data_IF_273718052532
#
_entry.id   IF_273718052532
#
_cell.length_a   1.000
_cell.length_b   1.000
_cell.length_c   1.000
_cell.angle_alpha   90.00
_cell.angle_beta   90.00
_cell.angle_gamma   90.00
#
_symmetry.space_group_name_H-M   'P 1'
#
loop_
_entity.id
_entity.type
_entity.pdbx_description
1 polymer ?
#
# COMPACT_ATOMS: atom_id res chain seq x y z
N UNK A 1 70.94 -12.33 0.97
CA UNK A 1 69.95 -11.62 -0.30
C UNK A 1 68.40 -12.75 0.12
N UNK A 2 68.50 -14.00 0.73
CA UNK A 2 67.14 -14.94 0.41
C UNK A 2 66.63 -14.31 1.28
N UNK A 3 66.46 -13.62 2.21
CA UNK A 3 65.51 -12.77 3.61
C UNK A 3 64.02 -12.44 2.38
N UNK A 4 64.60 -11.43 1.24
CA UNK A 4 63.48 -10.72 0.86
C UNK A 4 63.00 -11.16 -0.33
N UNK A 5 63.02 -12.66 -0.54
CA UNK A 5 61.30 -13.27 -1.36
C UNK A 5 60.79 -13.72 -0.42
N UNK A 6 60.96 -14.13 1.02
CA UNK A 6 59.61 -14.67 1.54
C UNK A 6 58.67 -13.44 1.87
N UNK A 7 58.81 -12.32 2.47
CA UNK A 7 58.42 -11.14 2.64
C UNK A 7 57.94 -10.22 1.81
N UNK A 8 58.12 -9.84 0.30
CA UNK A 8 57.45 -10.10 -0.69
C UNK A 8 56.60 -10.95 -0.55
N UNK A 9 56.32 -12.70 -1.16
CA UNK A 9 55.09 -13.48 -1.31
C UNK A 9 54.17 -13.20 -0.24
N UNK A 10 54.50 -13.09 0.78
CA UNK A 10 53.55 -12.76 2.56
C UNK A 10 53.01 -11.34 2.10
N UNK A 11 53.95 -9.92 1.62
CA UNK A 11 52.63 -9.05 1.30
C UNK A 11 51.91 -9.08 0.40
N UNK A 12 52.08 -10.11 -1.14
CA UNK A 12 51.42 -10.10 -2.33
C UNK A 12 49.95 -10.88 -1.68
N UNK A 13 50.26 -11.66 -0.99
CA UNK A 13 49.23 -12.87 -0.66
C UNK A 13 48.20 -11.94 0.28
N UNK A 14 48.86 -11.09 1.10
CA UNK A 14 47.65 -10.19 2.29
C UNK A 14 47.07 -9.15 1.38
N UNK A 15 47.45 -8.56 0.19
CA UNK A 15 46.99 -7.49 -0.78
C UNK A 15 45.64 -7.57 -0.99
N UNK A 16 45.37 -9.44 -1.89
CA UNK A 16 44.73 -10.06 -2.64
C UNK A 16 43.93 -10.26 -1.32
N UNK A 17 43.69 -11.09 -0.04
CA UNK A 17 42.90 -10.98 1.20
C UNK A 17 42.18 -9.95 1.57
N UNK A 18 42.80 -8.46 1.41
CA UNK A 18 42.23 -7.41 1.96
C UNK A 18 41.76 -6.69 0.89
N UNK A 19 41.56 -6.89 -0.64
CA UNK A 19 40.70 -6.13 -1.69
C UNK A 19 39.71 -6.73 -2.21
N UNK A 20 39.23 -8.18 -1.59
CA UNK A 20 38.42 -8.93 -1.90
C UNK A 20 37.40 -8.89 -0.70
N UNK A 21 36.50 -7.58 -0.66
CA UNK A 21 35.14 -8.07 -0.13
C UNK A 21 34.37 -8.71 -1.04
N UNK A 22 34.61 -9.05 -2.06
CA UNK A 22 33.87 -10.00 -3.24
C UNK A 22 34.19 -11.54 -2.81
N UNK A 23 33.21 -12.34 -2.62
CA UNK A 23 33.32 -13.49 -2.03
C UNK A 23 33.78 -14.38 -3.27
N UNK A 24 35.33 -15.14 -3.14
CA UNK A 24 35.37 -15.89 -4.37
C UNK A 24 34.96 -16.94 -4.62
N UNK A 25 33.63 -17.22 -4.32
CA UNK A 25 32.96 -18.51 -4.23
C UNK A 25 31.38 -17.71 -5.23
N UNK A 26 31.46 -16.86 -5.22
CA UNK A 26 30.34 -15.98 -6.42
C UNK A 26 30.24 -16.14 -7.73
N UNK A 27 30.87 -16.62 -8.34
CA UNK A 27 31.22 -17.07 -9.81
C UNK A 27 30.33 -19.08 -9.55
N UNK A 28 31.03 -19.54 -8.42
CA UNK A 28 30.52 -20.67 -8.00
C UNK A 28 29.00 -21.01 -7.46
N UNK A 29 27.93 -20.02 -7.15
CA UNK A 29 27.20 -19.95 -6.50
C UNK A 29 25.79 -20.54 -7.81
N UNK A 30 25.25 -20.87 -7.23
CA UNK A 30 24.22 -21.17 -7.89
C UNK A 30 22.85 -20.26 -7.92
N UNK A 31 22.63 -18.94 -8.80
CA UNK A 31 22.15 -17.76 -8.62
C UNK A 31 20.29 -17.91 -8.84
N UNK A 32 20.04 -19.19 -9.52
CA UNK A 32 19.20 -19.21 -10.04
C UNK A 32 18.07 -20.49 -8.74
N UNK A 33 18.96 -20.94 -7.43
CA UNK A 33 17.72 -21.35 -7.24
C UNK A 33 17.15 -20.81 -6.41
N UNK A 34 15.61 -21.40 -5.76
CA UNK A 34 14.30 -20.13 -5.00
C UNK A 34 15.44 -20.04 -4.47
N UNK A 35 16.18 -20.38 -3.23
CA UNK A 35 16.74 -19.27 -2.28
C UNK A 35 17.75 -18.55 -2.95
N UNK A 36 18.09 -18.57 -3.65
CA UNK A 36 19.42 -17.80 -4.23
C UNK A 36 18.25 -16.35 -4.80
N UNK A 37 16.82 -17.15 -6.07
CA UNK A 37 16.18 -15.67 -6.37
C UNK A 37 15.36 -15.26 -5.03
N UNK A 38 14.82 -15.66 -3.54
CA UNK A 38 14.43 -14.92 -2.64
C UNK A 38 15.13 -14.27 -1.87
N UNK A 39 16.28 -14.47 -1.76
CA UNK A 39 17.60 -13.54 -0.92
C UNK A 39 17.53 -12.57 -1.83
N UNK A 40 17.82 -12.73 -3.19
CA UNK A 40 18.19 -11.72 -4.27
C UNK A 40 16.64 -10.62 -4.15
N UNK A 41 15.39 -11.65 -4.00
CA UNK A 41 14.27 -10.64 -4.02
C UNK A 41 13.92 -9.47 -2.37
N UNK A 42 14.68 -10.17 -1.40
CA UNK A 42 14.49 -10.25 -0.03
C UNK A 42 15.65 -8.69 -0.28
N UNK A 43 16.71 -8.48 -0.26
CA UNK A 43 17.85 -7.43 -0.58
C UNK A 43 17.38 -6.27 -1.36
N UNK A 44 16.51 -6.77 -2.77
CA UNK A 44 16.06 -5.75 -3.70
C UNK A 44 14.83 -4.90 -2.93
N UNK A 45 14.22 -5.73 -2.30
CA UNK A 45 12.79 -5.10 -1.59
C UNK A 45 13.66 -4.11 -0.09
N UNK A 46 14.80 -4.71 0.53
CA UNK A 46 15.33 -3.33 1.60
C UNK A 46 15.93 -2.57 0.94
N UNK A 47 16.35 -2.29 -0.49
CA UNK A 47 17.00 -1.42 -1.13
C UNK A 47 15.83 -0.50 -1.80
N UNK A 48 14.92 -0.67 -1.79
CA UNK A 48 13.27 -0.15 -1.98
C UNK A 48 13.36 0.02 -3.63
N UNK A 49 13.81 -0.89 -4.48
CA UNK A 49 13.86 -1.48 -5.79
C UNK A 49 13.03 -2.62 -5.81
N UNK A 50 11.37 -2.73 -6.08
CA UNK A 50 10.27 -3.68 -6.03
C UNK A 50 9.91 -3.85 -7.08
N UNK A 51 10.48 -2.87 -8.27
CA UNK A 51 10.06 -3.82 -9.39
C UNK A 51 11.32 -4.84 -9.62
N UNK A 52 12.27 -4.61 -9.20
CA UNK A 52 13.25 -5.74 -8.90
C UNK A 52 12.83 -6.87 -7.93
N UNK A 53 12.46 -6.76 -7.18
CA UNK A 53 12.33 -8.07 -6.22
C UNK A 53 11.01 -8.47 -6.95
N UNK A 54 10.21 -8.03 -7.13
CA UNK A 54 8.66 -8.67 -7.88
C UNK A 54 8.97 -9.09 -8.91
N UNK A 55 10.11 -9.16 -9.77
CA UNK A 55 10.89 -10.02 -10.87
C UNK A 55 11.37 -11.14 -10.10
N UNK A 56 12.30 -10.95 -8.87
CA UNK A 56 12.41 -11.98 -8.62
C UNK A 56 11.52 -13.02 -7.76
N UNK A 57 10.63 -12.46 -7.61
CA UNK A 57 9.74 -13.14 -6.60
C UNK A 57 8.55 -14.25 -7.93
N UNK A 58 8.60 -13.60 -9.26
CA UNK A 58 7.40 -14.62 -9.98
C UNK A 58 9.06 -15.24 -11.00
N UNK A 59 9.86 -15.48 -10.54
CA UNK A 59 10.86 -16.34 -11.02
C UNK A 59 11.23 -17.87 -10.03
N UNK A 60 10.41 -17.68 -8.78
CA UNK A 60 10.47 -18.33 -7.93
C UNK A 60 9.31 -19.80 -8.34
N UNK A 61 9.64 -21.10 -8.14
CA UNK A 61 9.20 -22.29 -8.17
C UNK A 61 7.68 -22.41 -7.63
N UNK A 62 6.39 -22.76 -8.18
CA UNK A 62 5.30 -22.45 -7.21
C UNK A 62 5.08 -23.29 -6.09
N UNK A 63 6.16 -24.43 -5.76
CA UNK A 63 5.70 -24.66 -4.27
C UNK A 63 6.54 -23.56 -3.09
N UNK A 64 7.96 -23.02 -3.91
CA UNK A 64 8.45 -22.65 -2.90
C UNK A 64 7.50 -21.05 -2.42
N UNK A 65 7.01 -20.54 -3.85
CA UNK A 65 6.44 -19.59 -3.90
C UNK A 65 4.85 -19.45 -2.80
N UNK A 66 4.83 -20.41 -2.64
CA UNK A 66 3.55 -20.83 -1.62
C UNK A 66 4.01 -20.82 -0.26
N UNK A 67 5.24 -20.58 0.05
CA UNK A 67 5.35 -20.52 1.69
C UNK A 67 5.30 -18.94 2.24
N UNK A 68 4.77 -18.63 3.23
CA UNK A 68 4.13 -17.56 4.46
C UNK A 68 4.99 -16.91 3.82
N UNK A 69 6.54 -16.78 4.64
CA UNK A 69 7.40 -15.73 4.59
C UNK A 69 7.35 -15.52 2.92
N UNK A 70 7.63 -15.96 1.92
CA UNK A 70 7.92 -15.94 0.55
C UNK A 70 6.91 -14.73 0.32
N UNK A 71 5.24 -14.96 0.74
CA UNK A 71 4.10 -14.24 -0.07
C UNK A 71 3.64 -12.87 1.16
N UNK A 72 4.52 -13.08 2.02
CA UNK A 72 4.50 -12.05 2.63
C UNK A 72 5.66 -11.03 2.30
N UNK A 73 6.42 -11.13 1.89
CA UNK A 73 7.55 -10.18 1.16
C UNK A 73 7.36 -10.08 0.14
N UNK A 74 6.59 -10.79 -0.93
CA UNK A 74 6.09 -10.65 -1.79
C UNK A 74 4.74 -9.30 -1.81
N UNK A 75 4.03 -9.34 -0.89
CA UNK A 75 2.97 -8.72 -0.82
C UNK A 75 3.98 -7.43 -0.33
N UNK A 76 4.80 -7.29 0.51
CA UNK A 76 5.53 -6.14 0.95
C UNK A 76 6.07 -5.30 -0.37
N UNK A 77 6.72 -5.96 -1.10
CA UNK A 77 7.20 -5.71 -2.56
C UNK A 77 6.12 -4.69 -3.55
N UNK A 78 4.94 -5.58 -3.44
CA UNK A 78 3.72 -4.84 -4.27
C UNK A 78 3.24 -3.28 -3.01
N UNK A 79 3.03 -3.91 -1.72
CA UNK A 79 2.95 -2.74 -1.03
C UNK A 79 4.00 -1.32 -1.34
N UNK A 80 5.45 -1.92 -1.14
CA UNK A 80 6.17 -0.69 -1.62
C UNK A 80 6.21 -0.34 -2.54
N UNK A 81 5.89 -0.94 -3.81
CA UNK A 81 5.79 -0.36 -5.33
C UNK A 81 4.00 0.55 -5.36
N UNK A 82 3.27 0.48 -4.60
CA UNK A 82 2.27 1.04 -4.49
C UNK A 82 2.63 2.68 -3.93
N UNK A 83 3.68 3.07 -3.24
CA UNK A 83 3.85 4.11 -2.81
C UNK A 83 4.45 3.96 -0.98
N UNK A 84 3.55 2.78 -0.64
CA UNK A 84 3.37 2.37 0.52
C UNK A 84 4.92 2.24 1.32
N UNK A 85 5.84 3.20 2.02
CA UNK A 85 6.61 3.48 2.87
C UNK A 85 6.28 3.05 4.48
N UNK A 86 6.06 2.18 5.23
CA UNK A 86 5.65 1.84 6.49
C UNK A 86 5.73 2.79 7.26
N UNK A 87 7.38 2.80 7.36
CA UNK A 87 7.38 4.02 8.74
C UNK A 87 6.84 5.55 8.69
N UNK A 88 7.38 6.01 6.90
CA UNK A 88 6.63 6.81 6.92
C UNK A 88 5.33 7.17 6.82
N UNK A 89 4.66 6.26 6.36
CA UNK A 89 3.07 6.08 6.64
C UNK A 89 2.63 5.98 7.80
N UNK A 90 2.69 5.48 8.50
CA UNK A 90 2.91 5.83 10.27
C UNK A 90 2.97 6.62 10.75
N UNK A 91 3.95 7.34 10.41
CA UNK A 91 4.89 8.65 11.00
C UNK A 91 4.30 10.09 10.29
N UNK A 92 3.16 9.54 9.22
CA UNK A 92 2.41 10.58 8.70
C UNK A 92 0.85 10.24 9.33
N UNK A 93 0.19 9.06 10.01
CA UNK A 93 0.00 8.82 10.58
C UNK A 93 -0.70 9.36 11.91
N UNK A 94 0.17 9.45 12.39
CA UNK A 94 0.55 10.41 13.54
C UNK A 94 0.86 11.20 14.15
N UNK A 95 0.91 11.91 13.10
CA UNK A 95 1.01 13.78 13.47
C UNK A 95 -0.13 14.62 13.41
N UNK A 96 -0.31 15.67 14.33
CA UNK A 96 -0.86 15.99 14.60
C UNK A 96 -1.58 16.57 13.74
N UNK A 97 -2.44 16.70 13.45
CA UNK A 97 -3.25 16.98 12.04
C UNK A 97 -4.13 18.41 12.23
N UNK A 98 -2.85 19.44 12.33
CA UNK A 98 -3.64 20.61 12.69
C UNK A 98 -3.92 21.30 11.36
N UNK A 99 -5.28 22.21 11.60
CA UNK A 99 -6.33 22.52 10.96
C UNK A 99 -6.80 21.24 9.43
N UNK A 100 -7.24 20.56 10.52
CA UNK A 100 -8.11 19.24 9.89
C UNK A 100 -8.48 19.18 8.21
N UNK A 101 -7.77 18.59 7.78
CA UNK A 101 -7.78 17.99 6.52
C UNK A 101 -9.06 16.68 6.74
N UNK A 102 -9.87 16.54 6.02
CA UNK A 102 -10.85 15.29 6.06
C UNK A 102 -10.27 14.31 5.91
N UNK A 103 -11.19 13.17 6.11
CA UNK A 103 -10.34 11.84 6.18
C UNK A 103 -9.37 11.50 4.70
N UNK A 104 -10.32 11.53 3.58
CA UNK A 104 -9.81 10.72 3.05
C UNK A 104 -8.52 11.80 2.58
N UNK A 105 -8.67 13.18 2.67
CA UNK A 105 -7.43 14.12 2.02
C UNK A 105 -5.96 13.67 2.72
N UNK A 106 -6.53 13.10 4.16
CA UNK A 106 -5.19 13.05 5.25
C UNK A 106 -4.54 11.31 4.67
N UNK A 107 -5.96 11.02 3.70
CA UNK A 107 -4.73 9.72 3.49
C UNK A 107 -3.98 9.74 2.49
N UNK A 108 -4.51 10.53 1.27
CA UNK A 108 -4.22 10.72 0.09
C UNK A 108 -2.34 11.67 0.41
N UNK A 109 -2.49 13.16 1.57
CA UNK A 109 -1.25 13.33 1.97
C UNK A 109 -0.13 13.06 2.43
N UNK A 110 -0.61 11.71 2.59
CA UNK A 110 0.51 10.75 3.22
C UNK A 110 1.65 10.17 1.91
N UNK A 111 0.82 10.66 1.06
CA UNK A 111 1.25 10.08 -0.75
C UNK A 111 2.20 11.46 -1.51
N UNK A 112 2.22 12.37 -0.46
CA UNK A 112 2.67 13.81 -1.20
C UNK A 112 4.22 13.57 -1.82
N UNK A 113 4.25 13.89 -3.06
CA UNK A 113 5.89 13.45 -3.71
C UNK A 113 5.94 12.00 -3.64
N UNK A 114 5.34 11.25 -3.55
CA UNK A 114 5.66 10.06 -4.09
C UNK A 114 4.86 9.42 -5.10
N UNK A 115 5.26 8.46 -6.05
CA UNK A 115 4.51 7.98 -7.08
C UNK A 115 3.95 6.63 -6.26
N UNK A 116 2.32 7.16 -6.99
CA UNK A 116 1.77 5.71 -6.40
C UNK A 116 0.70 4.75 -7.27
N UNK A 117 1.06 3.99 -7.07
CA UNK A 117 0.45 2.79 -7.87
C UNK A 117 -1.11 1.81 -7.31
N UNK A 118 -2.29 2.60 -7.61
CA UNK A 118 -3.01 1.61 -6.44
C UNK A 118 -3.67 0.17 -7.00
N UNK A 119 -3.16 -0.12 -8.30
CA UNK A 119 -3.03 -1.89 -8.74
C UNK A 119 -2.27 -2.19 -7.84
N UNK A 120 -1.21 -1.98 -7.63
CA UNK A 120 -0.03 -2.88 -7.12
C UNK A 120 -0.64 -2.90 -5.19
N UNK A 121 -1.50 -1.90 -4.54
CA UNK A 121 -1.91 -2.20 -3.53
C UNK A 121 -3.03 -3.46 -3.53
N UNK A 122 -3.86 -3.42 -4.60
CA UNK A 122 -4.44 -4.66 -4.96
C UNK A 122 -3.93 -6.28 -4.88
N UNK A 123 -2.91 -6.00 -5.40
CA UNK A 123 -2.14 -6.95 -5.68
C UNK A 123 -1.45 -7.71 -4.40
N UNK A 124 -0.99 -6.66 -3.70
CA UNK A 124 -0.43 -7.02 -2.11
C UNK A 124 -1.55 -7.33 -1.24
N UNK A 125 -2.67 -6.72 -1.77
CA UNK A 125 -3.90 -7.56 -0.36
C UNK A 125 -4.24 -8.74 -0.85
N UNK A 126 -4.18 -9.14 -2.44
CA UNK A 126 -4.21 -10.69 -2.88
C UNK A 126 -3.63 -11.28 -2.48
N UNK A 127 -2.12 -11.44 -2.48
CA UNK A 127 -0.62 -12.14 -1.74
C UNK A 127 -1.20 -12.51 -0.55
N UNK A 128 -1.53 -11.31 0.44
CA UNK A 128 -2.14 -11.80 1.74
C UNK A 128 -2.89 -12.69 2.26
N UNK A 129 -4.52 -12.43 1.41
CA UNK A 129 -5.76 -13.12 1.04
C UNK A 129 -5.18 -15.01 0.52
N UNK A 130 -4.25 -14.82 -0.15
CA UNK A 130 -3.87 -16.40 -0.57
C UNK A 130 -2.89 -17.06 0.45
N UNK A 131 -2.28 -16.08 1.96
CA UNK A 131 -2.46 -17.14 2.77
C UNK A 131 -3.35 -16.98 3.56
N UNK A 132 -4.24 -16.22 3.71
CA UNK A 132 -5.87 -17.03 4.78
C UNK A 132 -6.73 -17.69 4.05
N UNK A 133 -6.83 -17.97 2.94
CA UNK A 133 -7.31 -19.02 2.38
C UNK A 133 -6.77 -20.34 2.34
N UNK A 134 -5.37 -20.64 3.27
CA UNK A 134 -4.65 -21.82 3.48
C UNK A 134 -4.87 -22.03 4.97
N UNK A 135 -4.58 -21.03 5.50
CA UNK A 135 -4.38 -20.64 7.04
C UNK A 135 -5.11 -19.24 8.04
N UNK A 136 -5.27 -19.51 9.06
CA UNK A 136 -5.96 -18.60 10.25
C UNK A 136 -5.06 -17.11 10.16
N UNK A 137 -5.71 -15.82 9.93
CA UNK A 137 -4.91 -14.34 9.67
C UNK A 137 -4.22 -14.59 11.36
N UNK A 138 -2.64 -13.96 11.17
CA UNK A 138 -2.01 -13.83 12.33
C UNK A 138 -2.22 -12.80 12.57
N UNK A 139 -1.78 -12.02 14.08
CA UNK A 139 -2.33 -10.29 14.54
C UNK A 139 -1.01 -10.06 13.52
N UNK A 140 0.04 -10.30 12.73
CA UNK A 140 0.82 -9.32 12.31
C UNK A 140 0.37 -9.05 10.38
N UNK A 141 -0.33 -10.09 10.19
CA UNK A 141 -0.66 -9.92 9.02
C UNK A 141 -2.05 -9.25 8.92
N UNK A 142 -3.11 -9.35 10.25
CA UNK A 142 -4.26 -8.29 10.55
C UNK A 142 -3.79 -7.01 10.46
N UNK A 143 -2.45 -6.80 11.09
CA UNK A 143 -2.30 -5.24 10.64
C UNK A 143 -1.17 -4.95 9.60
N UNK A 144 -0.65 -5.40 9.13
CA UNK A 144 -0.52 -5.65 7.53
C UNK A 144 -1.46 -5.38 6.65
N UNK A 145 -2.78 -5.76 7.11
CA UNK A 145 -3.85 -5.71 5.80
C UNK A 145 -4.93 -4.16 6.61
N UNK A 146 -4.75 -3.85 7.61
CA UNK A 146 -5.32 -2.46 8.36
C UNK A 146 -4.47 -1.57 7.55
N UNK A 147 -3.13 -1.60 7.58
CA UNK A 147 -2.36 -0.63 7.04
C UNK A 147 -2.26 -0.37 5.39
N UNK A 148 -2.37 -1.63 4.80
CA UNK A 148 -2.46 -1.83 3.32
C UNK A 148 -3.71 -1.00 2.86
N UNK A 149 -4.59 -1.31 3.64
CA UNK A 149 -6.22 -1.03 3.26
C UNK A 149 -6.44 0.41 3.56
N UNK A 150 -5.57 1.28 4.24
CA UNK A 150 -5.59 2.98 4.55
C UNK A 150 -4.84 3.26 3.58
N UNK A 151 -3.53 2.78 3.52
CA UNK A 151 -3.03 3.06 2.57
C UNK A 151 -3.10 2.76 0.42
N UNK A 152 -4.24 2.05 0.36
CA UNK A 152 -5.13 1.68 -0.77
C UNK A 152 -6.05 2.91 -0.85
N UNK A 153 -6.38 2.82 0.19
CA UNK A 153 -7.84 4.13 -0.26
C UNK A 153 -6.68 5.50 -0.53
N UNK A 154 -5.70 6.00 0.48
CA UNK A 154 -5.16 7.04 0.45
C UNK A 154 -4.20 6.88 -1.28
N UNK A 155 -3.85 5.63 -1.72
CA UNK A 155 -3.03 6.43 -2.94
C UNK A 155 -4.10 6.21 -4.34
N UNK A 156 -5.43 5.74 -3.93
CA UNK A 156 -6.40 5.66 -4.85
C UNK A 156 -6.83 7.28 -5.00
N UNK A 157 -7.04 7.67 -3.97
CA UNK A 157 -7.50 9.07 -4.04
C UNK A 157 -6.95 10.07 -4.17
N UNK A 158 -5.13 10.22 -4.06
CA UNK A 158 -4.23 10.66 -4.65
C UNK A 158 -3.72 10.19 -5.95
N UNK A 159 -4.01 9.39 -6.76
CA UNK A 159 -4.23 9.00 -7.74
C UNK A 159 -4.75 10.03 -8.52
N UNK A 160 -6.24 10.13 -8.30
CA UNK A 160 -7.40 10.70 -8.90
C UNK A 160 -7.37 12.52 -8.35
N UNK A 161 -7.17 13.13 -7.61
CA UNK A 161 -7.25 14.06 -6.78
C UNK A 161 -6.00 14.89 -6.63
N UNK A 162 -4.78 14.36 -6.67
CA UNK A 162 -3.07 14.96 -6.91
C UNK A 162 -2.39 14.87 -7.67
N UNK A 163 -3.02 14.69 -9.21
CA UNK A 163 -2.24 13.75 -9.91
C UNK A 163 -1.86 14.62 -11.57
N UNK A 164 -1.66 15.92 -11.57
CA UNK A 164 -1.21 16.82 -12.67
C UNK A 164 -0.20 17.67 -12.18
N UNK A 165 0.05 17.89 -11.07
CA UNK A 165 1.16 18.32 -10.61
C UNK A 165 2.64 17.33 -10.09
N UNK A 166 3.69 18.42 -10.52
CA UNK A 166 5.22 17.42 -9.96
C UNK A 166 5.31 16.16 -11.02
N UNK A 167 4.77 15.90 -12.08
CA UNK A 167 4.97 14.39 -13.22
C UNK A 167 4.35 13.54 -12.83
N UNK A 168 3.11 14.13 -11.85
CA UNK A 168 2.09 12.80 -11.38
C UNK A 168 2.81 12.46 -10.22
N UNK A 169 3.57 13.39 -9.47
CA UNK A 169 3.68 13.01 -7.98
C UNK A 169 3.16 13.08 -6.84
N UNK A 170 1.98 14.66 -7.34
CA UNK A 170 1.31 15.53 -6.45
C UNK A 170 1.71 16.21 -5.47
N UNK A 171 1.27 17.32 -4.92
CA UNK A 171 1.36 18.69 -4.17
C UNK A 171 0.75 18.69 -3.00
N UNK A 172 0.28 17.48 -2.67
CA UNK A 172 -0.68 17.53 -1.72
C UNK A 172 -1.70 18.49 -1.66
N UNK A 173 -2.33 18.86 -2.70
CA UNK A 173 -3.51 19.51 -2.97
C UNK A 173 -4.41 18.93 -3.85
N UNK A 174 -5.93 19.22 -3.47
CA UNK A 174 -7.02 18.72 -4.66
C UNK A 174 -6.92 19.34 -5.77
N UNK A 175 -7.04 18.67 -7.03
CA UNK A 175 -7.04 19.54 -8.11
C UNK A 175 -8.44 20.49 -8.54
N UNK A 176 -8.23 21.31 -8.99
CA UNK A 176 -9.79 21.94 -8.94
C UNK A 176 -10.41 21.38 -10.44
N UNK A 177 -9.81 20.33 -11.05
CA UNK A 177 -11.12 19.37 -12.24
C UNK A 177 -11.33 18.21 -11.32
N UNK A 178 -10.95 17.66 -9.72
CA UNK A 178 -11.52 16.52 -9.45
C UNK A 178 -12.98 16.63 -9.57
N UNK A 179 -13.55 15.24 -9.47
CA UNK A 179 -15.03 15.69 -9.25
C UNK A 179 -15.31 14.09 -9.08
N UNK A 180 -15.71 13.60 -8.02
CA UNK A 180 -16.40 12.34 -7.49
C UNK A 180 -17.80 12.40 -8.36
N UNK A 181 -18.41 13.13 -8.27
CA UNK A 181 -20.03 12.83 -8.74
C UNK A 181 -19.87 12.65 -10.49
N UNK A 182 -19.01 12.49 -10.87
CA UNK A 182 -18.50 12.13 -12.30
C UNK A 182 -18.07 10.47 -12.18
N UNK A 183 -18.77 10.22 -13.54
CA UNK A 183 -18.47 8.73 -14.23
C UNK A 183 -17.39 8.59 -15.28
N UNK A 184 -17.46 10.12 -15.76
CA UNK A 184 -17.12 10.08 -17.17
C UNK A 184 -15.38 9.46 -17.62
N UNK A 185 -16.31 8.15 -18.16
CA UNK A 185 -15.11 7.13 -18.84
C UNK A 185 -13.50 6.65 -17.61
N UNK A 186 -13.45 5.48 -17.97
CA UNK A 186 -12.00 5.33 -17.59
C UNK A 186 -10.65 5.58 -17.92
N UNK A 187 -10.89 6.81 -18.94
CA UNK A 187 -9.94 7.45 -19.28
C UNK A 187 -9.41 8.96 -19.21
N UNK A 188 -10.52 9.25 -18.36
CA UNK A 188 -9.98 10.46 -17.68
C UNK A 188 -9.09 10.18 -16.38
N UNK A 189 -7.82 10.82 -16.43
CA UNK A 189 -6.76 10.45 -15.12
C UNK A 189 -7.41 11.53 -13.78
N UNK A 190 -8.34 12.39 -13.94
CA UNK A 190 -8.78 13.36 -13.31
C UNK A 190 -10.14 12.52 -12.40
N UNK A 191 -10.96 11.85 -12.83
CA UNK A 191 -11.92 11.18 -12.27
C UNK A 191 -11.70 9.76 -11.73
N UNK A 192 -12.61 9.70 -10.33
CA UNK A 192 -12.83 8.08 -9.92
C UNK A 192 -13.09 7.29 -10.84
N UNK A 193 -13.34 6.22 -11.28
CA UNK A 193 -13.82 5.18 -12.12
C UNK A 193 -14.60 4.18 -11.01
N UNK A 194 -15.39 3.57 -11.31
CA UNK A 194 -16.12 2.67 -10.26
C UNK A 194 -15.69 1.35 -9.44
N UNK A 195 -13.98 0.96 -10.52
CA UNK A 195 -13.17 -0.12 -10.24
C UNK A 195 -12.67 0.86 -9.17
N UNK A 196 -12.22 2.23 -8.75
CA UNK A 196 -11.53 2.58 -7.76
C UNK A 196 -12.20 2.55 -6.41
N UNK A 197 -13.56 2.98 -6.77
CA UNK A 197 -15.10 3.24 -5.94
C UNK A 197 -14.79 1.89 -5.84
N UNK A 198 -14.62 0.84 -6.08
CA UNK A 198 -15.13 -0.75 -5.18
C UNK A 198 -13.74 -0.83 -4.48
N UNK A 199 -12.60 -0.35 -4.68
CA UNK A 199 -11.38 -0.80 -4.22
C UNK A 199 -11.44 0.19 -2.67
N UNK A 200 -12.26 1.18 -2.75
CA UNK A 200 -12.13 1.90 -1.48
C UNK A 200 -13.70 1.61 -0.59
N UNK A 201 -14.39 0.78 -1.07
CA UNK A 201 -15.52 0.16 0.01
C UNK A 201 -15.33 -1.03 0.37
N UNK A 202 -14.21 -2.10 -0.19
CA UNK A 202 -13.43 -3.30 0.16
C UNK A 202 -11.95 -2.78 1.18
N UNK A 203 -11.55 -2.00 0.84
CA UNK A 203 -10.54 -0.98 1.91
C UNK A 203 -10.85 -0.88 3.09
N UNK A 204 -12.27 0.10 2.78
CA UNK A 204 -12.32 0.46 4.06
C UNK A 204 -13.20 -0.38 4.99
N UNK A 205 -13.60 -1.51 4.61
CA UNK A 205 -14.64 -2.88 4.89
C UNK A 205 -13.30 -3.92 5.76
N UNK A 206 -11.63 -3.72 4.77
CA UNK A 206 -11.19 -4.87 5.54
C UNK A 206 -10.34 -3.90 6.43
N UNK A 207 -9.80 -2.75 6.47
CA UNK A 207 -9.00 -1.72 7.89
C UNK A 207 -9.94 -2.16 9.04
N UNK A 208 -11.49 -1.87 8.82
CA UNK A 208 -12.48 -2.55 9.85
C UNK A 208 -12.40 -3.23 10.39
N UNK A 209 -12.49 -4.95 9.90
CA UNK A 209 -12.18 -6.38 9.84
C UNK A 209 -10.94 -6.18 10.58
N UNK A 210 -9.93 -5.37 9.95
CA UNK A 210 -8.08 -6.23 10.51
C UNK A 210 -8.24 -5.09 11.83
N UNK A 211 -8.75 -4.03 12.29
CA UNK A 211 -7.72 -3.00 12.74
C UNK A 211 -8.09 -3.22 14.43
N UNK A 212 -8.79 -4.60 15.06
CA UNK A 212 -8.72 -5.37 16.17
C UNK A 212 -7.10 -5.41 16.56
N UNK A 213 -6.43 -6.21 15.37
CA UNK A 213 -4.99 -6.12 15.05
C UNK A 213 -4.21 -5.03 15.09
N UNK A 214 -4.87 -4.24 14.66
CA UNK A 214 -4.15 -2.57 15.03
C UNK A 214 -4.56 -1.73 16.32
N UNK A 215 -5.73 -2.11 16.63
CA UNK A 215 -6.13 -1.59 18.21
C UNK A 215 -4.40 -2.26 19.32
N UNK A 216 -4.47 -3.00 19.35
CA UNK A 216 -3.70 -3.58 20.37
C UNK A 216 -1.87 -3.04 20.45
N UNK A 217 -1.80 -2.69 19.46
CA UNK A 217 0.05 -2.00 19.31
C UNK A 217 -0.08 -0.74 19.67
N UNK A 218 -1.17 0.45 19.03
CA UNK A 218 -1.16 1.88 19.25
C UNK A 218 -2.24 2.00 20.57
N UNK A 219 -1.33 3.06 22.04
CA UNK A 219 -2.06 3.43 22.76
C UNK A 219 -2.65 4.80 22.37
N UNK A 220 -3.70 4.53 22.62
CA UNK A 220 -4.95 5.58 21.90
C UNK A 220 -6.26 5.06 21.85
N UNK A 221 -6.98 6.12 21.32
CA UNK A 221 -8.48 5.97 20.78
C UNK A 221 -8.58 5.30 19.78
N UNK A 222 -7.72 4.02 19.13
CA UNK A 222 -8.70 3.52 18.43
C UNK A 222 -10.17 3.00 18.18
N UNK A 223 -10.41 2.46 19.27
CA UNK A 223 -11.86 2.37 19.53
C UNK A 223 -13.12 3.42 19.12
N UNK A 224 -12.20 4.86 19.30
CA UNK A 224 -13.21 5.61 19.21
C UNK A 224 -13.21 5.92 17.62
N UNK A 225 -12.24 5.65 17.07
CA UNK A 225 -12.13 5.57 15.28
C UNK A 225 -12.71 4.35 14.95
N UNK A 226 -12.74 3.42 15.63
CA UNK A 226 -13.47 2.35 15.03
C UNK A 226 -14.97 2.27 14.70
N UNK A 227 -15.37 3.32 16.21
CA UNK A 227 -16.82 3.12 16.44
C UNK A 227 -17.68 4.10 15.21
N UNK A 228 -16.66 5.34 15.57
CA UNK A 228 -17.09 6.14 14.52
C UNK A 228 -17.48 6.12 12.93
N UNK A 229 -16.43 5.05 12.56
CA UNK A 229 -16.17 4.52 11.19
C UNK A 229 -17.60 3.64 11.02
N UNK A 230 -17.28 2.41 12.16
CA UNK A 230 -18.94 1.47 11.95
C UNK A 230 -20.16 2.23 11.83
N UNK A 231 -20.16 3.35 12.90
CA UNK A 231 -21.19 4.31 12.83
C UNK A 231 -21.92 5.02 11.49
N UNK A 232 -20.71 5.68 11.32
CA UNK A 232 -20.90 6.43 9.72
C UNK A 232 -20.99 5.34 8.45
N UNK A 233 -20.49 4.03 8.59
CA UNK A 233 -21.28 2.95 7.53
C UNK A 233 -22.42 2.04 7.78
N UNK A 234 -22.65 2.65 9.18
CA UNK A 234 -24.29 2.22 8.99
C UNK A 234 -25.44 2.95 8.84
N UNK A 235 -24.81 4.18 8.93
CA UNK A 235 -25.79 5.49 8.71
C UNK A 235 -25.89 5.45 6.85
N UNK A 236 -25.49 4.52 6.05
CA UNK A 236 -25.21 4.60 4.46
C UNK A 236 -25.92 3.39 4.41
N UNK A 237 -27.27 2.95 3.17
CA UNK A 237 -28.05 2.27 2.91
C UNK A 237 -28.10 1.86 1.65
N UNK A 238 -26.91 0.95 0.83
CA UNK A 238 -26.04 -0.05 1.57
C UNK A 238 -25.33 0.12 2.43
N UNK A 239 -25.23 -0.38 3.74
CA UNK A 239 -23.38 0.04 4.38
C UNK A 239 -22.20 -1.01 3.79
N UNK A 240 -21.31 0.51 3.34
CA UNK A 240 -20.32 0.04 2.30
C UNK A 240 -19.03 -0.66 3.09
N UNK A 241 -19.67 -0.82 4.69
CA UNK A 241 -18.41 -1.79 5.52
C UNK A 241 -19.06 -2.79 5.35
N UNK A 242 -20.16 -3.47 4.35
CA UNK A 242 -20.30 -4.90 4.63
C UNK A 242 -19.47 -6.17 4.08
N UNK A 243 -18.70 -5.79 3.44
CA UNK A 243 -17.91 -6.80 2.24
C UNK A 243 -16.74 -6.20 1.87
N UNK A 244 -15.73 -7.62 1.64
CA UNK A 244 -14.26 -7.40 1.97
C UNK A 244 -13.94 -7.82 0.80
N UNK A 245 -15.01 -7.96 -0.43
CA UNK A 245 -15.11 -9.03 -1.52
C UNK A 245 -15.65 -7.87 -2.77
N UNK A 246 -14.96 -7.73 -3.76
CA UNK A 246 -15.16 -6.55 -4.77
C UNK A 246 -16.64 -7.07 -5.60
N UNK A 247 -16.48 -8.72 -5.64
CA UNK A 247 -18.12 -9.09 -6.23
C UNK A 247 -19.15 -8.99 -5.31
N UNK A 248 -18.80 -8.26 -4.00
CA UNK A 248 -19.98 -7.76 -2.96
C UNK A 248 -20.49 -6.34 -2.89
N UNK A 249 -19.81 -5.56 -3.85
CA UNK A 249 -20.15 -4.47 -3.78
C UNK A 249 -21.25 -4.11 -4.89
N UNK A 250 -22.34 -3.13 -4.52
CA UNK A 250 -23.32 -3.19 -5.25
C UNK A 250 -23.56 -1.92 -5.85
N UNK A 251 -23.88 -1.44 -6.64
CA UNK A 251 -23.97 -0.11 -7.31
C UNK A 251 -24.40 1.06 -6.40
N UNK A 252 -25.18 0.68 -5.63
CA UNK A 252 -25.95 1.48 -4.50
C UNK A 252 -24.71 1.62 -3.69
N UNK A 253 -23.55 0.93 -3.16
CA UNK A 253 -22.07 1.40 -2.69
C UNK A 253 -21.41 2.07 -2.81
N UNK A 254 -21.28 1.96 -4.40
CA UNK A 254 -20.64 3.13 -5.21
C UNK A 254 -20.91 4.36 -5.29
N UNK A 255 -22.43 4.71 -5.17
CA UNK A 255 -22.91 5.51 -5.73
C UNK A 255 -22.96 6.58 -3.93
N UNK A 256 -22.60 5.75 -2.63
CA UNK A 256 -22.79 6.28 -1.21
C UNK A 256 -21.26 6.56 -1.22
N UNK A 257 -20.26 5.71 -1.66
CA UNK A 257 -18.94 6.10 -1.58
C UNK A 257 -18.48 7.68 -2.18
N UNK A 258 -19.04 7.65 -3.15
CA UNK A 258 -19.03 8.67 -4.40
C UNK A 258 -19.13 9.92 -3.69
N UNK A 259 -20.10 9.90 -2.59
CA UNK A 259 -21.20 10.65 -2.12
C UNK A 259 -20.40 11.12 -0.75
N UNK A 260 -19.85 10.05 -0.54
CA UNK A 260 -18.74 10.91 0.76
C UNK A 260 -17.08 10.97 0.40
N UNK A 261 -17.05 10.76 -0.65
CA UNK A 261 -15.77 11.58 -1.51
C UNK A 261 -15.90 12.90 -2.08
N UNK A 262 -17.07 13.20 -1.95
CA UNK A 262 -17.91 14.63 -2.46
C UNK A 262 -17.70 15.36 -1.29
N UNK A 263 -18.01 14.97 -0.14
CA UNK A 263 -18.41 15.46 1.44
C UNK A 263 -17.44 16.58 1.96
N UNK A 264 -17.76 17.39 2.10
CA UNK A 264 -16.50 18.25 2.87
C UNK A 264 -16.59 18.29 4.21
N UNK A 265 -16.35 17.38 4.99
CA UNK A 265 -16.35 17.02 5.89
C UNK A 265 -15.40 15.36 6.12
N UNK A 266 -15.58 14.70 5.18
CA UNK A 266 -14.68 12.89 5.32
C UNK A 266 -14.25 13.09 3.83
N UNK A 267 -14.87 13.39 2.70
CA UNK A 267 -13.81 13.63 1.48
C UNK A 267 -13.04 14.14 1.23
N UNK A 268 -12.92 14.43 -0.16
CA UNK A 268 -11.82 15.70 -1.01
C UNK A 268 -12.84 16.78 -1.75
N UNK A 269 -14.35 16.20 -1.68
CA UNK A 269 -14.63 17.18 -2.83
C UNK A 269 -14.70 18.33 -1.98
N UNK A 270 -16.05 19.58 -2.86
CA UNK A 270 -16.29 20.35 -2.48
C UNK A 270 -17.73 20.98 -1.96
N UNK A 271 -18.91 19.57 -1.97
CA UNK A 271 -20.05 19.66 -1.68
C UNK A 271 -20.17 20.42 -0.52
N UNK A 272 -21.19 21.44 -0.91
CA UNK A 272 -21.67 22.18 0.17
C UNK A 272 -22.66 22.56 1.21
N UNK A 273 -23.22 20.70 1.18
CA UNK A 273 -24.11 19.96 1.76
C UNK A 273 -23.72 19.35 2.86
N UNK A 274 -24.06 19.17 4.02
CA UNK A 274 -23.83 18.69 5.32
C UNK A 274 -24.17 17.36 5.35
N UNK A 275 -25.26 16.80 4.69
CA UNK A 275 -26.30 15.49 4.00
C UNK A 275 -25.12 14.91 2.88
N UNK A 276 -24.72 13.85 3.10
CA UNK A 276 -23.98 13.07 2.05
C UNK A 276 -24.86 12.48 0.90
N UNK A 277 -26.34 12.62 1.32
CA UNK A 277 -27.26 12.20 0.48
C UNK A 277 -27.63 13.48 -0.62
N UNK A 278 -26.88 14.28 -0.12
CA UNK A 278 -27.45 15.22 -1.13
C UNK A 278 -26.51 15.90 -1.73
N UNK A 279 -24.89 15.26 -1.83
CA UNK A 279 -24.29 15.31 -2.67
C UNK A 279 -24.25 14.45 -4.01
N UNK A 280 -23.74 14.71 -4.90
CA UNK A 280 -23.86 14.20 -6.22
C UNK A 280 -25.41 13.66 -6.47
N UNK A 281 -26.38 15.02 -6.72
CA UNK A 281 -27.85 14.36 -7.11
C UNK A 281 -28.45 13.77 -8.25
N UNK A 282 -27.13 13.76 -8.92
CA UNK A 282 -27.50 12.65 -10.63
C UNK A 282 -27.05 11.45 -10.47
N UNK A 283 -26.40 11.16 -9.45
CA UNK A 283 -26.29 9.61 -9.51
C UNK A 283 -27.02 8.59 -9.02
#
# INVERSE_FOLDING_TARGET
>A
MKQNKKAKIAIVAMIVFLSACANVFEPASNKTSDEALYEDAVKLLDDGNYDGALAKFSGLSASFAKKTAVRQNWAGAFAGRCGLNFVQYLTSLGQDITGTPTFFQFLASAFDGVAVHPEACTQAEAKIKEIWAADAPTASQQLFMAILSLAKMGAIVRSVTDNNENGGLGNGTTDAEFDACNNASSTDPDQINDAQVVELVTGLSLFLQNIAGFSAQLSGDVDDLKTALETGCSAMTPNPCATTEASGVTTAMIKSTRRILDHPLIGVGVCAQLDPNNCCPGL
#
